data_IF_897120025476
#
_entry.id   IF_897120025476
#
_cell.length_a   1.000
_cell.length_b   1.000
_cell.length_c   1.000
_cell.angle_alpha   90.00
_cell.angle_beta   90.00
_cell.angle_gamma   90.00
#
_symmetry.space_group_name_H-M   'P 1'
#
loop_
_entity.id
_entity.type
_entity.pdbx_description
1 polymer ?
#
# COMPACT_ATOMS: atom_id res chain seq x y z
N UNK A 1 7.22 5.14 -17.06
CA UNK A 1 6.97 5.36 -15.87
C UNK A 1 5.75 6.17 -15.63
N UNK A 2 4.05 5.37 -15.84
CA UNK A 2 3.34 6.18 -15.91
C UNK A 2 2.93 7.36 -15.02
N UNK A 3 2.37 8.37 -14.99
CA UNK A 3 2.26 9.41 -14.17
C UNK A 3 1.24 9.18 -13.05
N UNK A 4 2.56 9.40 -11.80
CA UNK A 4 2.17 9.23 -10.25
C UNK A 4 1.14 10.04 -10.26
N UNK A 5 0.24 9.23 -9.68
CA UNK A 5 -1.41 10.00 -9.33
C UNK A 5 -1.35 10.62 -8.05
N UNK A 6 -2.13 11.43 -7.51
CA UNK A 6 -2.74 12.09 -6.49
C UNK A 6 -4.09 12.20 -6.82
N UNK A 7 -4.92 11.85 -5.56
CA UNK A 7 -6.44 11.97 -5.59
C UNK A 7 -6.97 12.19 -4.15
N UNK A 8 -8.30 11.54 -4.43
CA UNK A 8 -8.86 12.18 -3.62
C UNK A 8 -9.85 11.19 -3.53
N UNK A 9 -10.53 10.78 -2.63
CA UNK A 9 -11.27 9.41 -2.10
C UNK A 9 -12.65 9.87 -2.31
N UNK A 10 -13.71 8.81 -2.33
CA UNK A 10 -14.66 9.01 -3.28
C UNK A 10 -15.67 9.64 -2.17
N UNK A 11 -15.57 9.91 -1.27
CA UNK A 11 -16.10 11.06 -0.38
C UNK A 11 -15.74 12.16 -0.06
N UNK A 12 -14.63 12.62 -0.85
CA UNK A 12 -14.13 13.83 -0.82
C UNK A 12 -12.93 13.93 0.45
N UNK A 13 -12.99 12.85 1.64
CA UNK A 13 -12.55 13.75 2.22
C UNK A 13 -11.23 13.47 2.62
N UNK A 14 -10.85 12.21 2.10
CA UNK A 14 -9.04 11.49 1.82
C UNK A 14 -8.22 12.07 0.85
N UNK A 15 -7.47 13.01 1.07
CA UNK A 15 -6.32 12.89 -0.04
C UNK A 15 -5.53 12.17 0.11
N UNK A 16 -4.85 11.51 -0.73
CA UNK A 16 -3.69 10.45 -1.18
C UNK A 16 -2.81 11.12 -2.65
N UNK A 17 -1.26 11.20 -1.80
CA UNK A 17 -0.12 11.72 -2.85
C UNK A 17 0.57 10.90 -3.16
N UNK A 18 1.69 10.63 -4.04
CA UNK A 18 2.45 9.95 -4.50
C UNK A 18 3.62 10.38 -3.67
N UNK A 19 4.71 9.77 -3.04
CA UNK A 19 5.85 10.60 -2.39
C UNK A 19 6.89 10.01 -3.54
N UNK A 20 7.68 11.33 -3.72
CA UNK A 20 8.75 10.92 -4.42
C UNK A 20 9.92 11.33 -4.12
N UNK A 21 10.32 11.78 -3.20
CA UNK A 21 11.31 11.40 -2.20
C UNK A 21 11.58 11.16 -1.11
N UNK A 22 11.56 9.68 -0.47
CA UNK A 22 10.91 9.29 1.06
C UNK A 22 11.45 9.42 1.76
N UNK A 23 13.04 10.22 1.65
CA UNK A 23 13.70 10.65 2.46
C UNK A 23 13.11 12.13 3.37
N UNK A 24 12.26 12.72 3.01
CA UNK A 24 11.37 13.97 3.13
C UNK A 24 10.17 13.25 4.39
N UNK A 25 9.82 12.18 3.77
CA UNK A 25 8.45 11.86 4.75
C UNK A 25 8.86 10.26 5.86
N UNK A 26 9.91 10.08 5.11
CA UNK A 26 10.50 8.72 6.48
C UNK A 26 10.25 8.91 8.33
N UNK A 27 10.57 10.32 8.52
CA UNK A 27 10.42 10.26 9.95
C UNK A 27 8.85 10.09 10.21
N UNK A 28 7.83 10.35 9.47
CA UNK A 28 6.39 10.35 9.55
C UNK A 28 6.01 9.03 9.11
N UNK A 29 6.54 8.06 8.41
CA UNK A 29 6.10 6.79 8.24
C UNK A 29 6.74 5.76 8.92
N UNK A 30 8.19 5.78 8.97
CA UNK A 30 8.34 4.79 9.92
C UNK A 30 7.66 4.21 10.96
N UNK A 31 7.30 4.97 12.05
CA UNK A 31 6.52 4.66 12.53
C UNK A 31 5.59 3.67 12.75
N UNK A 32 4.72 3.93 11.58
CA UNK A 32 3.61 3.03 11.01
C UNK A 32 4.27 1.62 10.27
N UNK A 33 5.84 1.91 9.46
CA UNK A 33 6.18 0.25 9.58
C UNK A 33 6.75 -0.45 10.37
N UNK A 34 7.19 0.03 11.76
CA UNK A 34 7.48 -0.47 12.90
C UNK A 34 6.40 -1.12 13.59
N UNK A 35 5.07 -0.16 13.50
CA UNK A 35 4.27 -1.28 13.90
C UNK A 35 3.67 -2.22 13.24
N UNK A 36 3.82 -2.44 12.27
CA UNK A 36 3.32 -3.44 11.47
C UNK A 36 4.22 -4.19 11.38
N UNK A 37 5.31 -4.14 11.32
CA UNK A 37 6.38 -5.48 11.91
C UNK A 37 6.09 -6.06 12.93
N UNK A 38 5.80 -5.01 13.80
CA UNK A 38 5.78 -6.06 15.46
C UNK A 38 4.09 -6.27 15.41
N UNK A 39 3.55 -5.76 14.75
CA UNK A 39 2.32 -6.59 14.76
C UNK A 39 1.85 -7.86 14.34
N UNK A 40 2.63 -7.82 12.54
CA UNK A 40 2.22 -9.01 12.28
C UNK A 40 3.52 -10.06 12.18
N UNK A 41 4.59 -9.70 12.88
CA UNK A 41 5.75 -10.95 12.37
C UNK A 41 6.79 -10.50 11.55
N UNK A 42 6.30 -9.34 10.56
CA UNK A 42 6.83 -9.60 9.81
C UNK A 42 8.78 -9.63 9.66
N UNK A 43 9.30 -10.49 8.54
CA UNK A 43 10.46 -10.52 8.51
C UNK A 43 11.87 -9.60 7.76
N UNK A 44 11.00 -8.35 7.45
CA UNK A 44 11.39 -7.37 6.62
C UNK A 44 11.93 -6.57 7.77
N UNK A 45 13.03 -5.19 7.70
CA UNK A 45 13.39 -4.25 8.70
C UNK A 45 12.63 -2.85 7.98
N UNK A 46 12.45 -1.71 8.68
CA UNK A 46 11.96 -0.66 7.60
C UNK A 46 12.76 -0.21 7.16
N UNK A 47 13.88 -0.21 7.17
CA UNK A 47 15.10 -0.03 5.69
C UNK A 47 14.98 -0.87 4.46
N UNK A 48 14.51 -1.69 4.40
CA UNK A 48 13.88 -2.53 3.44
C UNK A 48 13.17 -1.94 2.55
N UNK A 49 11.88 -1.29 3.54
CA UNK A 49 10.59 -0.92 2.87
C UNK A 49 11.38 0.89 1.84
N UNK A 50 12.06 1.70 3.39
CA UNK A 50 12.96 2.86 2.44
C UNK A 50 13.95 2.22 1.48
N UNK A 51 14.53 1.37 1.36
CA UNK A 51 15.50 0.87 0.13
C UNK A 51 14.66 0.81 -1.05
N UNK A 52 13.72 0.29 -1.23
CA UNK A 52 13.20 -0.53 -2.12
C UNK A 52 12.31 0.71 -2.99
N UNK A 53 11.69 1.92 -1.91
CA UNK A 53 10.95 2.90 -2.37
C UNK A 53 12.18 3.74 -2.78
N UNK A 54 13.44 4.19 -2.18
CA UNK A 54 14.28 5.04 -2.74
C UNK A 54 15.05 4.52 -4.04
N UNK A 55 15.37 3.21 -4.39
CA UNK A 55 15.52 2.94 -5.72
C UNK A 55 14.86 2.34 -6.63
N UNK A 56 13.51 2.78 -6.12
CA UNK A 56 12.12 2.47 -7.53
C UNK A 56 11.87 1.06 -7.73
N UNK A 57 11.82 0.28 -6.50
CA UNK A 57 11.61 -1.31 -6.87
C UNK A 57 10.22 -1.12 -6.01
N UNK A 58 9.71 -0.21 -5.52
CA UNK A 58 8.49 0.14 -5.13
C UNK A 58 7.96 1.78 -4.98
N UNK A 59 6.82 1.94 -4.78
CA UNK A 59 6.28 3.53 -4.77
C UNK A 59 5.34 3.29 -3.88
N UNK A 60 5.36 4.54 -2.95
CA UNK A 60 4.55 4.89 -1.32
C UNK A 60 3.54 5.61 -1.88
N UNK A 61 2.60 5.83 -1.41
CA UNK A 61 1.52 7.22 -1.07
C UNK A 61 1.11 7.31 0.21
N UNK A 62 1.30 8.73 0.58
CA UNK A 62 0.92 9.17 1.94
C UNK A 62 -1.02 9.39 1.83
N UNK A 63 -1.54 9.86 2.95
CA UNK A 63 -2.75 9.51 2.65
C UNK A 63 -2.86 10.83 4.00
N UNK A 64 -3.48 11.61 3.46
CA UNK A 64 -4.11 12.94 4.52
C UNK A 64 -5.34 13.48 5.04
N UNK A 65 -5.69 13.44 5.49
CA UNK A 65 -7.27 13.60 5.97
C UNK A 65 -7.73 15.55 5.75
N UNK A 66 -8.50 15.86 5.22
CA UNK A 66 -8.74 17.37 5.11
C UNK A 66 -7.62 17.89 4.10
N UNK A 67 -6.71 17.39 3.28
CA UNK A 67 -5.53 17.79 2.54
C UNK A 67 -4.11 17.82 3.62
N UNK A 68 -4.11 17.86 4.93
CA UNK A 68 -2.82 18.36 5.65
C UNK A 68 -2.87 17.09 6.67
N UNK A 69 -3.57 16.42 7.24
CA UNK A 69 -3.35 15.54 8.74
C UNK A 69 -2.96 14.59 8.30
N UNK A 70 -1.84 13.99 8.24
CA UNK A 70 -1.28 12.73 7.73
C UNK A 70 -1.98 11.46 8.98
N UNK A 71 -2.71 10.60 7.50
CA UNK A 71 -3.30 9.57 7.99
C UNK A 71 -3.39 8.34 8.13
N UNK A 72 -2.28 8.17 6.56
CA UNK A 72 -1.81 7.04 6.65
C UNK A 72 -0.79 6.47 5.49
N UNK A 73 -0.32 5.33 4.81
CA UNK A 73 0.25 5.16 3.71
C UNK A 73 -0.04 4.03 2.64
N UNK A 74 0.25 3.75 1.91
CA UNK A 74 0.12 2.73 1.02
C UNK A 74 1.76 2.28 0.22
N UNK A 75 2.22 1.26 0.43
CA UNK A 75 3.14 0.92 -0.64
C UNK A 75 2.73 -0.02 -1.58
N UNK A 76 3.13 -0.07 -2.72
CA UNK A 76 3.06 -0.72 -3.46
C UNK A 76 4.26 -1.18 -4.42
N UNK A 77 4.15 -2.29 -4.96
CA UNK A 77 5.43 -2.66 -5.80
C UNK A 77 4.93 -3.41 -6.70
N UNK A 78 5.73 -3.58 -8.08
CA UNK A 78 5.26 -4.80 -9.26
C UNK A 78 5.63 -6.12 -8.33
N UNK A 79 5.08 -7.10 -8.85
CA UNK A 79 4.96 -8.54 -8.59
C UNK A 79 5.05 -9.24 -10.02
N UNK A 80 6.06 -10.40 -9.97
CA UNK A 80 6.27 -10.68 -10.99
C UNK A 80 5.99 -12.50 -10.87
N UNK A 81 5.22 -13.29 -11.47
CA UNK A 81 4.81 -14.71 -11.24
C UNK A 81 5.74 -14.97 -12.52
N UNK A 82 6.54 -16.19 -12.40
CA UNK A 82 6.88 -17.27 -13.21
C UNK A 82 6.31 -17.80 -14.78
N UNK A 83 4.89 -17.64 -14.27
CA UNK A 83 3.77 -18.21 -15.69
C UNK A 83 1.60 -17.46 -15.56
N UNK A 84 2.10 -16.11 -14.79
CA UNK A 84 1.34 -15.37 -14.92
C UNK A 84 1.54 -13.82 -15.40
N UNK A 85 0.75 -13.35 -16.17
CA UNK A 85 1.19 -11.82 -16.05
C UNK A 85 1.75 -11.02 -14.60
N UNK A 86 2.34 -9.54 -14.99
CA UNK A 86 2.41 -9.00 -14.03
C UNK A 86 1.66 -8.64 -12.95
N UNK A 87 1.46 -8.36 -11.70
CA UNK A 87 0.44 -7.88 -10.55
C UNK A 87 1.13 -6.72 -10.10
N UNK A 88 -0.17 -5.48 -9.93
CA UNK A 88 0.38 -4.90 -8.59
C UNK A 88 0.19 -5.29 -7.21
N UNK A 89 1.23 -5.37 -6.38
CA UNK A 89 1.34 -5.24 -5.35
C UNK A 89 1.11 -4.63 -4.16
N UNK A 90 0.01 -4.91 -3.22
CA UNK A 90 -0.33 -4.07 -2.30
C UNK A 90 0.60 -4.49 -1.06
N UNK A 91 2.06 -3.92 -1.03
CA UNK A 91 3.05 -4.85 -0.08
C UNK A 91 2.49 -4.16 1.59
N UNK A 92 2.21 -3.26 1.59
CA UNK A 92 1.85 -2.20 2.91
C UNK A 92 0.96 -1.75 3.13
N UNK A 93 -0.04 -1.65 3.88
CA UNK A 93 -1.23 -0.46 4.20
C UNK A 93 -1.24 -0.17 5.33
N UNK A 94 -1.36 0.97 5.85
CA UNK A 94 -1.18 1.29 7.32
C UNK A 94 -2.17 3.04 7.22
N UNK A 95 -2.72 2.85 8.35
CA UNK A 95 -3.78 3.70 8.79
C UNK A 95 -3.89 4.08 10.40
N UNK A 96 -3.69 5.40 10.44
CA UNK A 96 -3.95 5.63 12.04
C UNK A 96 -5.27 5.57 13.13
N UNK A 97 -6.32 4.90 12.15
CA UNK A 97 -7.92 5.56 12.48
C UNK A 97 -8.26 3.86 11.93
N UNK A 98 -7.69 2.76 12.41
CA UNK A 98 -8.68 1.81 11.96
C UNK A 98 -10.08 1.03 11.62
N UNK A 99 -10.91 2.39 12.01
CA UNK A 99 -12.22 1.93 11.90
C UNK A 99 -12.45 2.34 11.09
N UNK A 100 -11.87 3.62 10.39
CA UNK A 100 -12.43 4.60 9.08
C UNK A 100 -12.07 3.76 7.57
N UNK A 101 -11.47 2.65 7.72
CA UNK A 101 -11.61 1.64 6.37
C UNK A 101 -10.23 1.60 5.86
N UNK A 102 -9.79 1.03 4.57
CA UNK A 102 -8.93 0.14 4.06
C UNK A 102 -8.20 1.38 3.34
N UNK A 103 -7.73 2.31 3.70
CA UNK A 103 -7.03 3.45 2.76
C UNK A 103 -5.76 2.74 1.93
N UNK A 104 -5.15 1.80 2.00
CA UNK A 104 -4.36 1.01 1.21
C UNK A 104 -4.71 0.34 0.51
N UNK A 105 -5.84 -0.55 0.27
CA UNK A 105 -6.76 -1.02 -0.68
C UNK A 105 -7.26 0.04 -1.85
N UNK A 106 -7.98 0.85 -1.42
CA UNK A 106 -8.84 1.80 -2.02
C UNK A 106 -7.62 2.46 -3.35
N UNK A 107 -6.54 3.15 -1.99
CA UNK A 107 -5.40 3.51 -3.03
C UNK A 107 -4.63 2.71 -4.50
N UNK A 108 -4.47 1.55 -3.76
CA UNK A 108 -3.89 0.46 -4.85
C UNK A 108 -5.19 0.10 -5.76
N UNK A 109 -6.61 0.52 -5.60
CA UNK A 109 -7.18 0.29 -6.97
C UNK A 109 -7.12 1.30 -7.73
N UNK A 110 -7.31 2.64 -7.43
CA UNK A 110 -6.94 3.80 -8.09
C UNK A 110 -5.70 4.05 -8.68
N UNK A 111 -4.65 3.27 -8.42
CA UNK A 111 -3.24 2.90 -8.75
C UNK A 111 -3.31 1.87 -9.74
N UNK A 112 -4.14 0.89 -9.56
CA UNK A 112 -4.45 0.05 -10.47
C UNK A 112 -4.86 0.35 -11.76
N UNK A 113 -6.42 1.17 -11.59
CA UNK A 113 -7.51 1.45 -12.92
C UNK A 113 -6.15 2.43 -13.56
N UNK A 114 -4.96 3.08 -13.56
CA UNK A 114 -4.14 3.91 -14.49
C UNK A 114 -2.99 3.37 -14.55
N UNK A 115 -2.51 2.13 -14.04
CA UNK A 115 -1.43 1.05 -14.29
C UNK A 115 -1.22 0.11 -15.41
N UNK A 116 -0.23 -0.20 -15.92
CA UNK A 116 -0.20 -1.41 -17.15
C UNK A 116 -0.82 -2.46 -16.44
N UNK A 117 -0.94 -2.71 -15.11
CA UNK A 117 -1.28 -4.34 -14.50
C UNK A 117 -2.89 -4.48 -14.44
N UNK A 118 -2.91 -5.49 -14.94
CA UNK A 118 -4.41 -5.81 -14.75
C UNK A 118 -5.41 -6.49 -13.62
N UNK A 119 -4.37 -6.48 -12.42
CA UNK A 119 -4.62 -7.36 -11.27
C UNK A 119 -4.01 -6.92 -9.81
N UNK A 120 -4.62 -6.95 -9.01
CA UNK A 120 -4.31 -6.34 -7.55
C UNK A 120 -3.80 -7.61 -6.97
N UNK A 121 -2.65 -7.47 -6.18
CA UNK A 121 -2.49 -8.81 -4.91
C UNK A 121 -1.81 -8.47 -3.74
N UNK A 122 -2.26 -8.83 -2.93
CA UNK A 122 -1.78 -8.91 -1.43
C UNK A 122 -1.93 -10.17 -0.30
N UNK A 123 -0.81 -9.87 0.42
CA UNK A 123 -1.01 -10.79 1.63
C UNK A 123 -1.09 -10.19 2.59
N UNK A 124 -2.06 -10.40 3.77
CA UNK A 124 -2.95 -9.84 5.19
C UNK A 124 -3.05 -10.99 5.82
N UNK A 125 -2.10 -10.63 7.19
CA UNK A 125 -2.39 -11.27 8.43
C UNK A 125 -3.79 -11.57 8.75
N UNK A 126 -4.56 -10.40 8.66
CA UNK A 126 -5.89 -10.13 9.39
C UNK A 126 -6.75 -11.08 8.51
N UNK A 127 -7.49 -11.42 9.79
CA UNK A 127 -9.04 -12.02 9.75
C UNK A 127 -9.81 -11.33 8.80
N UNK A 128 -10.72 -11.64 7.86
CA UNK A 128 -12.07 -11.84 7.61
C UNK A 128 -12.05 -10.99 6.21
N UNK A 129 -10.73 -10.39 5.73
CA UNK A 129 -10.24 -9.67 4.47
C UNK A 129 -11.08 -10.32 3.37
N UNK A 130 -10.47 -12.04 2.97
CA UNK A 130 -11.23 -12.86 2.33
C UNK A 130 -12.86 -12.67 1.96
N UNK A 131 -13.33 -12.51 2.69
CA UNK A 131 -14.83 -12.72 2.91
C UNK A 131 -15.31 -11.21 2.24
N UNK A 132 -14.97 -10.12 2.41
CA UNK A 132 -15.09 -8.52 1.88
C UNK A 132 -14.53 -8.09 0.27
N UNK A 133 -13.75 -9.23 -0.01
CA UNK A 133 -12.85 -8.83 -1.20
C UNK A 133 -12.75 -9.89 -2.44
N UNK A 134 -13.37 -11.02 -2.02
CA UNK A 134 -13.40 -12.50 -2.63
C UNK A 134 -13.59 -12.12 -4.37
N UNK A 135 -14.56 -11.75 -4.66
CA UNK A 135 -14.76 -11.75 -6.01
C UNK A 135 -13.59 -11.35 -7.23
N UNK A 136 -12.90 -10.19 -6.96
CA UNK A 136 -11.59 -9.65 -7.84
C UNK A 136 -10.45 -9.60 -6.64
N UNK A 137 -9.80 -10.32 -6.35
CA UNK A 137 -8.86 -10.24 -5.21
C UNK A 137 -8.00 -11.58 -5.14
N UNK A 138 -6.97 -11.74 -5.64
CA UNK A 138 -5.62 -13.01 -5.43
C UNK A 138 -5.15 -13.18 -4.19
N UNK A 139 -5.43 -13.29 -3.22
CA UNK A 139 -5.01 -13.45 -1.74
C UNK A 139 -4.09 -14.56 -2.07
N UNK A 140 -2.42 -14.17 -1.46
CA UNK A 140 -1.54 -15.47 -1.17
C UNK A 140 -1.74 -15.55 0.61
N UNK A 141 -1.81 -17.18 0.68
CA UNK A 141 -1.72 -17.41 1.99
C UNK A 141 -0.50 -18.31 1.88
N UNK A 142 0.50 -17.85 3.06
CA UNK A 142 1.59 -19.00 3.46
C UNK A 142 1.25 -19.76 4.00
N UNK A 143 1.35 -21.07 3.64
CA UNK A 143 1.23 -22.56 4.56
C UNK A 143 2.76 -22.53 5.28
N UNK A 144 2.61 -21.91 6.69
CA UNK A 144 3.76 -22.73 7.41
C UNK A 144 4.01 -23.65 8.09
#
# INVERSE_FOLDING_TARGET
MNDLINGVTADGVMHFSHVHDIRQVWPIVRPGIEEIISTNHEPFIPEDVFHAIASGHAAMYMVTKGGHEYAGFAVLAPHHFPFMPPALNLWLGYTKEPSTGHYGIEIAKMVLANSPYERLVFCTPQDKWPERYATKLHTWYEVN
#
